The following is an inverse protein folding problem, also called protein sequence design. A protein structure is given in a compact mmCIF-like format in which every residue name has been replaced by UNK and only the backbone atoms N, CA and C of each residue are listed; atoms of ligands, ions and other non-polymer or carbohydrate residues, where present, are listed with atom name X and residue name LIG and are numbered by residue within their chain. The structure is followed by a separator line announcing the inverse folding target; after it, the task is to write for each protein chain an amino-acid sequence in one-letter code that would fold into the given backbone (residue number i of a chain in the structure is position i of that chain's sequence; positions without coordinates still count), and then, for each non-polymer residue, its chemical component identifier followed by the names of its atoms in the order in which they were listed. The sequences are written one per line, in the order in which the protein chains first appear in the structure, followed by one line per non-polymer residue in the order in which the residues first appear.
data_IF_154611970980
#
_entry.id   IF_154611970980
#
_cell.length_a   1.000
_cell.length_b   1.000
_cell.length_c   1.000
_cell.angle_alpha   90.00
_cell.angle_beta   90.00
_cell.angle_gamma   90.00
#
_symmetry.space_group_name_H-M   'P 1'
#
loop_
_entity.id
_entity.type
_entity.pdbx_description
1 polymer ?
#
# COMPACT_ATOMS: atom_id res chain seq x y z
N UNK A 1 2.18 21.53 -16.80
CA UNK A 1 2.67 20.10 -17.22
C UNK A 1 3.04 19.48 -15.58
N UNK A 2 1.92 19.09 -14.93
CA UNK A 2 1.93 18.83 -13.71
C UNK A 2 2.70 17.48 -13.82
N UNK A 3 4.35 17.35 -12.95
CA UNK A 3 4.81 16.33 -13.12
C UNK A 3 4.00 15.61 -11.60
N UNK A 4 3.13 14.56 -12.12
CA UNK A 4 2.88 13.60 -11.08
C UNK A 4 4.11 13.16 -10.66
N UNK A 5 4.58 13.72 -8.77
CA UNK A 5 5.55 13.34 -8.30
C UNK A 5 5.25 11.77 -7.76
N UNK A 6 6.25 10.62 -8.36
CA UNK A 6 6.05 9.34 -7.94
C UNK A 6 6.26 9.07 -6.48
N UNK A 7 5.51 8.73 -6.21
CA UNK A 7 5.28 8.90 -4.44
C UNK A 7 5.59 7.05 -4.01
N UNK A 8 6.49 6.63 -3.55
CA UNK A 8 6.85 5.46 -3.16
C UNK A 8 6.40 4.82 -2.15
N UNK A 9 6.06 3.50 -2.07
CA UNK A 9 4.78 2.93 -0.30
C UNK A 9 6.31 2.81 0.32
N UNK A 10 6.11 3.35 1.51
CA UNK A 10 7.07 2.84 2.37
C UNK A 10 6.05 2.09 3.48
N UNK A 11 6.29 0.91 3.73
CA UNK A 11 5.81 0.36 4.84
C UNK A 11 6.95 0.08 6.22
N UNK A 12 6.90 0.34 7.22
CA UNK A 12 7.45 0.34 8.39
C UNK A 12 6.65 -0.62 9.39
N UNK A 13 7.73 -1.69 9.74
CA UNK A 13 7.36 -2.68 10.50
C UNK A 13 7.90 -2.65 12.01
N UNK A 14 7.42 -2.69 13.28
CA UNK A 14 7.80 -3.11 14.35
C UNK A 14 7.54 -4.00 15.01
N UNK A 15 8.05 -5.06 15.91
CA UNK A 15 7.76 -6.19 16.45
C UNK A 15 8.37 -6.65 17.66
N UNK A 16 7.42 -7.24 18.79
CA UNK A 16 7.57 -7.76 20.09
C UNK A 16 8.54 -9.38 19.21
N UNK A 17 9.46 -9.80 20.08
CA UNK A 17 10.29 -10.99 20.02
C UNK A 17 9.15 -11.86 20.09
N UNK A 18 9.38 -13.18 19.06
CA UNK A 18 8.40 -14.45 19.12
C UNK A 18 6.99 -14.13 18.40
N UNK A 19 6.81 -12.95 18.06
CA UNK A 19 5.09 -12.64 17.33
C UNK A 19 5.12 -13.08 15.92
N UNK A 20 6.05 -13.64 15.21
CA UNK A 20 6.08 -14.06 13.96
C UNK A 20 6.10 -12.83 12.81
N UNK A 21 6.98 -11.67 13.60
CA UNK A 21 6.97 -10.47 12.72
C UNK A 21 8.27 -11.08 11.59
N UNK A 22 8.90 -11.74 11.72
CA UNK A 22 10.16 -11.52 10.50
C UNK A 22 9.36 -12.96 9.65
N UNK A 23 9.07 -13.50 10.24
CA UNK A 23 8.12 -15.09 8.97
C UNK A 23 6.89 -14.25 7.66
N UNK A 24 5.96 -13.59 8.83
CA UNK A 24 4.82 -12.14 7.94
C UNK A 24 5.28 -11.53 6.98
N UNK A 25 7.06 -10.87 7.42
CA UNK A 25 7.24 -9.74 7.01
C UNK A 25 8.28 -10.37 5.33
N UNK A 26 8.81 -11.11 5.92
CA UNK A 26 9.38 -12.41 4.79
C UNK A 26 8.15 -12.72 3.42
N UNK A 27 7.18 -13.25 3.98
CA UNK A 27 5.95 -13.52 2.87
C UNK A 27 5.68 -12.24 2.27
N UNK A 28 5.30 -11.22 3.02
CA UNK A 28 4.50 -10.04 2.40
C UNK A 28 5.17 -9.53 1.31
N UNK A 29 6.72 -9.47 1.79
CA UNK A 29 8.51 -8.88 1.03
C UNK A 29 7.73 -9.81 -0.49
N UNK A 30 8.06 -10.64 -0.11
CA UNK A 30 7.45 -11.81 -1.59
C UNK A 30 6.16 -11.54 -2.45
N UNK A 31 5.10 -11.41 -1.32
CA UNK A 31 3.79 -11.26 -2.14
C UNK A 31 3.95 -9.70 -2.68
N UNK A 32 4.60 -8.62 -2.35
CA UNK A 32 4.41 -7.32 -2.88
C UNK A 32 5.74 -7.23 -4.10
N UNK A 33 6.54 -8.19 -3.94
CA UNK A 33 7.56 -7.76 -4.85
C UNK A 33 8.44 -6.60 -4.16
N UNK A 34 8.89 -6.29 -3.09
CA UNK A 34 9.12 -5.40 -2.55
C UNK A 34 10.57 -5.57 -1.35
N UNK A 35 11.43 -5.33 -1.51
CA UNK A 35 12.52 -5.12 -0.85
C UNK A 35 12.29 -5.02 0.60
N UNK A 36 12.67 -6.10 1.82
CA UNK A 36 12.63 -6.23 2.92
C UNK A 36 13.95 -5.61 3.53
N UNK A 37 13.94 -4.21 4.32
CA UNK A 37 15.36 -3.40 4.81
C UNK A 37 15.14 -4.10 6.17
N UNK A 38 16.25 -4.26 6.63
CA UNK A 38 16.49 -4.88 8.05
C UNK A 38 17.83 -4.28 8.87
N UNK A 39 17.53 -4.76 10.27
CA UNK A 39 19.26 -3.59 10.82
C UNK A 39 20.20 -4.53 10.08
N UNK A 40 20.16 -5.99 10.11
CA UNK A 40 21.16 -6.50 9.42
C UNK A 40 21.69 -6.28 8.44
N UNK A 41 21.16 -6.09 7.38
CA UNK A 41 21.38 -5.26 5.74
C UNK A 41 21.95 -4.12 6.40
N UNK A 42 21.43 -2.71 6.99
CA UNK A 42 22.10 -1.59 6.69
C UNK A 42 23.02 -1.74 7.88
N UNK A 43 23.28 -2.52 8.99
CA UNK A 43 24.81 -2.62 9.52
C UNK A 43 26.20 -3.29 8.78
N UNK A 44 25.49 -4.32 7.78
CA UNK A 44 26.80 -4.73 7.16
C UNK A 44 27.25 -4.29 5.53
N UNK A 45 25.85 -4.03 5.11
CA UNK A 45 26.54 -3.41 3.70
C UNK A 45 25.77 -1.82 3.46
N UNK A 46 25.70 -1.04 4.19
CA UNK A 46 25.51 0.40 3.82
C UNK A 46 26.63 1.01 5.00
N UNK A 47 26.20 0.89 6.25
CA UNK A 47 27.25 1.23 7.64
C UNK A 47 28.74 1.57 6.76
N UNK A 48 29.14 0.45 6.36
CA UNK A 48 30.84 0.06 6.43
C UNK A 48 31.73 1.00 5.82
N UNK A 49 30.51 1.83 4.65
CA UNK A 49 31.09 2.67 3.92
C UNK A 49 30.81 4.11 4.46
N UNK A 50 30.53 4.43 5.97
CA UNK A 50 30.40 5.54 6.82
C UNK A 50 31.11 5.26 7.92
N UNK A 51 31.42 4.23 8.83
CA UNK A 51 31.66 3.67 10.07
C UNK A 51 33.53 2.84 10.28
N UNK A 52 33.83 2.95 10.77
CA UNK A 52 35.36 2.36 11.15
C UNK A 52 35.02 1.23 11.66
N UNK A 53 35.02 -0.30 11.85
CA UNK A 53 35.23 -1.35 12.40
C UNK A 53 35.10 -1.25 13.81
N UNK A 54 35.14 0.01 14.29
CA UNK A 54 35.49 0.12 16.19
C UNK A 54 33.74 0.94 16.24
N UNK A 55 33.73 1.74 15.48
CA UNK A 55 32.20 2.57 15.40
C UNK A 55 30.96 1.57 15.23
N UNK A 56 31.19 0.64 14.12
CA UNK A 56 30.08 -0.60 13.87
C UNK A 56 29.81 -1.71 14.80
N UNK A 57 31.16 -1.73 15.34
CA UNK A 57 30.82 -2.40 16.85
C UNK A 57 30.06 -1.59 18.09
N UNK A 58 30.24 -0.71 18.06
CA UNK A 58 29.77 0.42 19.17
C UNK A 58 28.20 0.58 19.20
N UNK A 59 27.85 0.96 17.58
CA UNK A 59 26.34 1.35 17.08
C UNK A 59 25.75 -0.47 17.06
N UNK A 60 26.03 -1.61 17.62
CA UNK A 60 25.70 -2.72 17.57
C UNK A 60 25.34 -3.34 19.11
N UNK A 61 26.37 -2.27 20.19
CA UNK A 61 26.50 -2.41 21.15
C UNK A 61 25.46 -1.43 22.05
N UNK A 62 25.50 -0.30 21.96
CA UNK A 62 24.78 0.90 22.53
C UNK A 62 24.03 1.66 21.61
N UNK A 63 22.41 1.74 21.64
CA UNK A 63 21.57 2.57 20.86
C UNK A 63 22.25 3.99 20.48
N UNK A 64 23.18 4.76 22.19
CA UNK A 64 22.87 5.99 22.76
C UNK A 64 24.08 6.50 21.86
N UNK A 65 24.70 5.42 21.27
CA UNK A 65 26.08 5.65 20.20
C UNK A 65 25.46 6.32 18.63
N UNK A 66 24.63 6.03 18.83
CA UNK A 66 24.14 6.61 17.17
C UNK A 66 23.49 8.17 17.33
N UNK A 67 23.70 8.75 18.43
CA UNK A 67 23.50 10.23 18.71
C UNK A 67 24.79 10.76 18.50
N UNK A 68 26.51 9.50 18.24
CA UNK A 68 27.47 10.39 18.17
C UNK A 68 27.66 10.83 16.83
N UNK A 69 28.82 12.13 17.03
CA UNK A 69 28.47 12.34 15.53
C UNK A 69 29.99 11.49 14.64
N UNK A 70 29.58 11.17 13.44
CA UNK A 70 30.55 10.29 12.85
C UNK A 70 31.47 11.71 11.99
N UNK A 71 32.83 11.06 11.65
CA UNK A 71 33.75 11.87 10.80
C UNK A 71 32.98 13.13 9.65
N UNK A 72 31.80 12.75 9.18
CA UNK A 72 30.95 13.63 8.49
C UNK A 72 30.48 15.01 9.12
N UNK A 73 30.70 14.93 10.44
CA UNK A 73 29.91 16.31 11.22
C UNK A 73 28.57 15.68 11.25
N UNK A 74 28.21 15.13 11.20
CA UNK A 74 26.40 14.25 11.65
C UNK A 74 26.47 13.13 12.42
N UNK A 75 25.86 12.97 13.30
CA UNK A 75 25.10 11.69 14.11
C UNK A 75 25.02 10.73 12.86
N UNK A 76 25.09 9.23 13.45
CA UNK A 76 24.88 7.88 12.97
C UNK A 76 23.54 7.84 13.24
N UNK A 77 22.63 8.43 13.65
CA UNK A 77 20.77 8.45 13.36
C UNK A 77 20.93 9.18 12.29
N UNK A 78 21.28 10.49 12.12
CA UNK A 78 20.90 11.17 11.02
C UNK A 78 21.85 10.35 9.74
N UNK A 79 22.55 9.61 9.57
CA UNK A 79 23.32 8.77 8.55
C UNK A 79 22.51 7.92 8.66
N UNK A 80 21.38 6.94 9.36
CA UNK A 80 20.56 6.13 9.09
C UNK A 80 19.33 6.44 8.43
N UNK A 81 18.95 7.50 8.73
CA UNK A 81 17.74 8.19 8.37
C UNK A 81 17.96 8.86 6.48
N UNK A 82 19.02 9.43 6.52
CA UNK A 82 19.69 9.51 4.87
C UNK A 82 19.64 8.53 4.49
N UNK A 83 19.90 7.65 4.71
CA UNK A 83 20.28 5.76 4.28
C UNK A 83 19.08 5.11 3.87
N UNK A 84 18.26 5.08 4.35
CA UNK A 84 16.94 4.71 4.43
C UNK A 84 16.01 5.90 3.46
N UNK A 85 16.11 6.97 3.79
CA UNK A 85 15.33 7.88 2.72
C UNK A 85 15.37 8.02 1.30
N UNK A 86 17.18 7.97 1.53
CA UNK A 86 17.97 7.98 0.00
C UNK A 86 17.38 6.51 -0.71
N UNK A 87 17.54 5.64 0.05
CA UNK A 87 17.02 4.27 -0.74
C UNK A 87 15.37 3.83 -0.87
N UNK A 88 14.53 4.62 0.02
CA UNK A 88 13.01 5.12 -0.38
C UNK A 88 12.88 5.92 -1.53
N UNK A 89 13.86 6.88 -2.06
CA UNK A 89 13.34 8.23 -3.01
C UNK A 89 12.78 8.02 -4.12
N UNK A 90 13.46 6.51 -4.66
CA UNK A 90 12.99 5.73 -5.97
C UNK A 90 12.50 4.45 -6.22
N UNK A 91 12.22 3.89 -4.56
CA UNK A 91 11.51 2.68 -4.71
C UNK A 91 10.58 2.43 -3.61
N UNK A 92 9.50 1.20 -3.79
CA UNK A 92 8.79 0.87 -2.49
C UNK A 92 9.72 0.39 -1.97
N UNK A 93 9.37 -0.02 -0.28
CA UNK A 93 10.54 -0.81 0.50
C UNK A 93 9.82 -1.22 1.85
N UNK A 94 10.11 -2.14 2.56
CA UNK A 94 9.64 -2.41 3.61
C UNK A 94 10.77 -2.08 4.54
N UNK A 95 10.53 -1.45 5.57
CA UNK A 95 11.41 -1.11 6.66
C UNK A 95 11.36 -1.65 7.99
N UNK A 96 12.00 -2.95 8.28
CA UNK A 96 11.83 -3.53 9.13
C UNK A 96 12.86 -3.38 10.60
N UNK A 97 11.87 -2.48 11.29
CA UNK A 97 12.82 -1.87 12.82
C UNK A 97 13.18 -0.59 12.71
N UNK A 98 14.56 -0.28 13.16
CA UNK A 98 15.29 0.74 13.40
C UNK A 98 14.28 2.24 13.42
N UNK A 99 13.36 1.72 14.11
CA UNK A 99 12.88 3.30 14.03
C UNK A 99 11.93 4.19 13.69
N UNK A 100 12.10 3.36 12.37
CA UNK A 100 11.09 4.22 11.02
C UNK A 100 10.01 4.34 10.67
N UNK A 101 9.18 3.49 12.26
CA UNK A 101 7.62 4.45 11.90
C UNK A 101 8.19 5.78 12.94
N UNK A 102 9.12 6.20 13.41
CA UNK A 102 9.47 7.42 13.72
C UNK A 102 10.06 8.46 12.75
N UNK A 103 11.19 7.73 12.00
CA UNK A 103 11.82 8.64 11.04
C UNK A 103 10.75 9.08 9.87
N UNK A 104 9.90 8.19 9.45
CA UNK A 104 8.62 8.40 8.27
C UNK A 104 7.35 8.70 9.21
N UNK A 105 7.36 9.71 10.49
CA UNK A 105 6.08 9.56 10.76
C UNK A 105 5.41 10.95 10.18
N UNK A 106 5.92 11.47 9.52
CA UNK A 106 5.42 13.02 8.70
C UNK A 106 5.18 12.56 6.81
N UNK A 107 5.43 11.32 6.90
CA UNK A 107 5.61 10.93 5.20
C UNK A 107 4.07 10.35 5.47
N UNK A 108 2.91 11.05 4.51
CA UNK A 108 1.72 10.70 4.40
C UNK A 108 1.33 9.19 3.78
N UNK A 109 1.99 8.60 2.83
CA UNK A 109 1.82 7.40 2.25
C UNK A 109 2.78 6.17 3.09
N UNK A 110 3.69 6.99 3.85
CA UNK A 110 4.19 5.54 4.89
C UNK A 110 3.38 4.78 5.85
N UNK A 111 3.18 3.77 6.13
CA UNK A 111 2.03 2.48 6.54
C UNK A 111 3.14 2.15 7.93
N UNK A 112 2.42 2.49 9.19
CA UNK A 112 3.11 1.59 10.55
C UNK A 112 2.57 0.80 10.83
N UNK A 113 3.08 -0.39 10.85
CA UNK A 113 2.82 -1.93 11.67
C UNK A 113 3.54 -2.10 12.50
N UNK A 114 2.75 -2.50 13.64
CA UNK A 114 3.02 -3.21 15.01
C UNK A 114 2.82 -4.74 14.81
N UNK A 115 3.55 -5.98 15.29
CA UNK A 115 3.02 -7.19 14.87
C UNK A 115 3.79 -7.58 16.60
N UNK A 116 2.53 -8.08 17.54
CA UNK A 116 2.56 -8.71 18.96
C UNK A 116 1.77 -9.34 19.01
N UNK A 117 2.33 -10.32 20.27
CA UNK A 117 1.14 -11.27 20.84
C UNK A 117 0.99 -11.47 22.25
N UNK A 118 0.39 -12.09 22.93
CA UNK A 118 0.17 -12.59 24.53
C UNK A 118 1.16 -12.51 25.23
N UNK A 119 1.73 -12.69 26.37
CA UNK A 119 2.93 -13.13 26.57
C UNK A 119 3.21 -14.35 26.76
N UNK A 120 2.35 -15.32 26.79
CA UNK A 120 2.05 -16.63 26.70
C UNK A 120 2.56 -17.56 25.28
N UNK A 121 1.61 -16.56 24.42
CA UNK A 121 2.04 -17.13 23.19
C UNK A 121 3.31 -16.87 22.95
N UNK A 122 3.72 -15.96 23.07
CA UNK A 122 5.19 -15.52 22.98
C UNK A 122 6.48 -16.19 23.39
N UNK A 123 5.99 -16.99 25.03
CA UNK A 123 6.81 -17.54 25.66
C UNK A 123 7.02 -18.79 25.14
N UNK A 124 5.82 -19.52 24.90
CA UNK A 124 5.33 -20.87 24.09
C UNK A 124 6.30 -20.65 22.72
N UNK A 125 6.58 -19.84 21.83
CA UNK A 125 6.90 -19.66 20.87
C UNK A 125 8.37 -20.04 21.13
N UNK A 126 9.36 -18.67 22.02
CA UNK A 126 10.22 -18.96 22.23
C UNK A 126 10.97 -20.31 22.94
N UNK A 127 10.43 -20.62 23.69
CA UNK A 127 10.61 -21.96 23.98
C UNK A 127 11.10 -23.19 22.98
N UNK A 128 9.83 -22.98 21.99
CA UNK A 128 9.88 -24.08 20.32
C UNK A 128 10.90 -23.66 19.61
N UNK A 129 11.31 -22.15 19.93
CA UNK A 129 12.32 -21.94 18.23
C UNK A 129 13.92 -21.47 19.42
N UNK A 130 13.73 -21.60 20.33
CA UNK A 130 15.50 -21.17 21.16
C UNK A 130 15.77 -22.65 21.67
N UNK A 131 15.04 -23.32 22.39
CA UNK A 131 14.68 -24.59 23.06
C UNK A 131 15.03 -24.63 24.45
N UNK A 132 14.14 -23.26 25.36
CA UNK A 132 14.73 -22.73 26.42
C UNK A 132 13.78 -23.43 27.28
N UNK A 133 14.04 -23.62 28.78
CA UNK A 133 13.11 -23.22 29.63
C UNK A 133 11.99 -22.02 29.47
N UNK A 134 10.85 -22.80 30.54
CA UNK A 134 9.78 -21.18 30.73
C UNK A 134 10.85 -20.12 31.01
N UNK A 135 11.26 -20.46 32.67
CA UNK A 135 12.13 -18.96 33.16
C UNK A 135 13.35 -18.32 32.40
N UNK A 136 14.02 -19.11 31.26
CA UNK A 136 14.88 -18.55 30.49
C UNK A 136 14.14 -17.91 29.37
N UNK A 137 12.71 -18.36 29.48
CA UNK A 137 12.03 -18.12 28.05
C UNK A 137 11.57 -16.43 28.61
N UNK A 138 10.73 -16.50 29.66
CA UNK A 138 10.43 -15.38 29.96
C UNK A 138 11.81 -14.09 30.66
N UNK A 139 12.78 -14.47 30.84
CA UNK A 139 14.02 -13.47 31.05
C UNK A 139 14.53 -13.56 29.41
N UNK A 140 14.71 -13.80 28.46
CA UNK A 140 14.69 -13.69 27.19
C UNK A 140 13.47 -12.87 26.74
N UNK A 141 12.06 -12.94 26.73
CA UNK A 141 11.19 -12.03 26.43
C UNK A 141 11.34 -10.33 27.07
N UNK A 142 11.64 -10.08 28.15
CA UNK A 142 12.24 -9.38 29.27
C UNK A 142 13.29 -8.93 28.34
N UNK A 143 14.49 -9.12 28.22
CA UNK A 143 15.75 -8.79 28.13
C UNK A 143 15.41 -7.80 26.24
N UNK A 144 14.62 -8.69 25.46
CA UNK A 144 14.54 -8.06 23.89
C UNK A 144 13.77 -7.14 24.28
N UNK A 145 12.71 -7.02 25.19
CA UNK A 145 11.50 -5.77 25.07
C UNK A 145 12.29 -4.63 25.50
N UNK A 146 13.46 -4.82 26.68
CA UNK A 146 14.08 -4.00 27.11
C UNK A 146 14.48 -3.64 26.08
N UNK A 147 15.48 -4.03 24.99
CA UNK A 147 16.09 -3.74 24.01
C UNK A 147 15.29 -2.79 23.28
N UNK A 148 14.26 -3.66 22.45
CA UNK A 148 13.22 -2.63 21.50
C UNK A 148 13.28 -1.10 22.14
N UNK A 149 12.65 -1.53 23.50
CA UNK A 149 11.95 0.04 24.15
C UNK A 149 13.39 0.88 24.56
N UNK A 150 14.79 0.35 24.81
CA UNK A 150 15.73 1.61 25.08
C UNK A 150 16.07 1.69 23.52
N UNK A 151 16.50 0.92 22.53
CA UNK A 151 16.73 2.05 21.37
C UNK A 151 15.89 2.91 20.90
N UNK A 152 14.50 2.57 21.08
CA UNK A 152 13.70 3.87 20.66
C UNK A 152 13.79 4.88 21.59
N UNK A 153 13.49 4.98 22.45
CA UNK A 153 13.72 5.66 23.50
C UNK A 153 14.87 6.48 23.76
N UNK A 154 15.78 6.07 23.59
CA UNK A 154 17.32 6.36 23.45
C UNK A 154 17.88 7.49 22.43
N UNK A 155 17.48 6.83 20.96
CA UNK A 155 17.69 7.70 19.82
C UNK A 155 16.53 8.97 20.08
N UNK A 156 15.03 8.40 20.17
CA UNK A 156 14.02 9.39 19.17
C UNK A 156 13.62 9.76 20.76
N UNK A 157 13.68 9.56 21.83
CA UNK A 157 12.77 10.21 23.00
C UNK A 157 11.51 9.64 23.16
N UNK A 158 11.37 8.58 22.10
CA UNK A 158 9.64 7.77 22.05
C UNK A 158 9.55 6.86 22.92
N UNK A 159 8.05 6.42 23.75
CA UNK A 159 7.64 4.77 23.95
C UNK A 159 7.51 4.14 22.89
N UNK A 160 8.25 2.88 22.33
CA UNK A 160 8.02 2.18 21.64
C UNK A 160 6.70 1.01 21.96
N UNK A 161 6.40 1.82 23.48
CA UNK A 161 4.82 0.66 23.40
C UNK A 161 3.58 1.26 23.21
N UNK A 162 4.01 3.13 22.64
CA UNK A 162 3.13 4.22 22.48
C UNK A 162 1.91 3.41 21.00
N UNK A 163 0.74 2.85 20.70
CA UNK A 163 0.16 2.89 19.89
C UNK A 163 -0.57 3.79 19.07
N UNK A 164 -0.06 5.10 19.31
CA UNK A 164 0.06 6.18 18.68
C UNK A 164 1.40 6.72 17.63
N UNK A 165 2.59 5.28 17.84
CA UNK A 165 2.76 5.75 16.86
C UNK A 165 2.98 4.28 15.57
N UNK A 166 1.90 3.78 15.61
CA UNK A 166 1.60 2.89 14.61
C UNK A 166 -0.09 3.10 13.70
N UNK A 167 -0.13 3.12 12.93
CA UNK A 167 -1.22 2.98 12.12
C UNK A 167 -2.44 1.39 12.50
N UNK A 168 -1.61 0.52 12.34
CA UNK A 168 -1.92 -1.11 12.68
C UNK A 168 -1.15 -1.79 13.79
N UNK A 169 -1.73 -2.04 14.89
CA UNK A 169 -1.33 -3.03 15.61
C UNK A 169 -1.71 -4.73 15.80
N UNK A 170 -1.50 -5.38 14.87
CA UNK A 170 -1.76 -6.96 14.37
C UNK A 170 -1.43 -8.18 15.67
N UNK A 171 -2.50 -8.22 16.44
CA UNK A 171 -1.98 -9.74 17.69
C UNK A 171 -1.98 -11.00 16.72
N UNK A 172 -0.81 -11.90 16.80
CA UNK A 172 -0.57 -12.73 16.12
C UNK A 172 -0.97 -14.13 16.96
N UNK A 173 -2.31 -13.87 18.37
CA UNK A 173 -2.53 -15.44 19.08
C UNK A 173 -2.98 -16.09 18.42
N UNK A 174 -3.77 -16.08 17.87
CA UNK A 174 -4.69 -16.39 17.12
C UNK A 174 -4.57 -16.66 15.05
N UNK A 175 -3.81 -15.58 15.13
CA UNK A 175 -3.72 -15.22 13.75
C UNK A 175 -2.16 -15.76 12.63
N UNK A 176 -2.52 -16.76 12.15
CA UNK A 176 -1.19 -17.25 11.19
C UNK A 176 -0.75 -16.35 10.10
N UNK A 177 0.53 -16.49 10.06
CA UNK A 177 1.74 -16.15 8.87
C UNK A 177 1.10 -15.63 7.89
N UNK A 178 0.41 -16.52 6.50
CA UNK A 178 -0.19 -16.60 5.41
C UNK A 178 -2.02 -15.34 5.84
N UNK A 179 -2.43 -15.35 7.32
CA UNK A 179 -3.38 -14.49 7.15
C UNK A 179 -3.37 -13.08 7.31
N UNK A 180 -2.44 -13.48 8.52
CA UNK A 180 -1.15 -11.59 8.99
C UNK A 180 -0.76 -10.88 7.52
N UNK A 181 -0.17 -11.72 6.39
CA UNK A 181 0.72 -11.21 5.30
C UNK A 181 -0.99 -10.63 4.27
N UNK A 182 -1.88 -11.26 4.53
CA UNK A 182 -2.74 -11.45 3.71
C UNK A 182 -3.60 -10.39 3.88
N UNK A 183 -3.79 -9.99 5.43
CA UNK A 183 -4.47 -8.77 5.82
C UNK A 183 -3.43 -7.71 5.05
N UNK A 184 -2.17 -7.64 5.60
CA UNK A 184 -1.61 -6.40 5.46
C UNK A 184 -1.36 -5.86 4.26
N UNK A 185 -1.27 -6.83 2.73
CA UNK A 185 -0.92 -7.41 1.72
C UNK A 185 -2.03 -6.52 1.52
N UNK A 186 -3.82 -6.91 1.74
CA UNK A 186 -4.97 -6.09 1.54
C UNK A 186 -5.12 -4.78 1.49
N UNK A 187 -4.51 -4.13 2.70
CA UNK A 187 -4.66 -2.92 3.81
C UNK A 187 -3.56 -2.04 2.68
N UNK A 188 -2.36 -2.70 2.13
CA UNK A 188 -1.46 -1.84 1.35
C UNK A 188 -1.68 -1.37 -0.65
N UNK A 189 -2.59 -2.98 -0.98
CA UNK A 189 -3.63 -2.52 -2.13
C UNK A 189 -4.68 -1.59 -2.23
N UNK A 190 -5.23 -1.38 -1.11
CA UNK A 190 -6.13 -0.61 -0.99
C UNK A 190 -5.70 0.85 -0.81
N UNK A 191 -4.65 1.02 0.11
CA UNK A 191 -3.73 2.10 0.20
C UNK A 191 -3.41 2.64 -1.29
N UNK A 192 -2.74 2.18 -1.79
CA UNK A 192 -2.26 2.11 -3.37
C UNK A 192 -3.60 2.54 -4.35
N UNK A 193 -4.57 2.56 -4.20
CA UNK A 193 -5.50 2.51 -4.79
C UNK A 193 -6.95 3.20 -4.18
N UNK A 194 -6.14 3.76 -2.91
CA UNK A 194 -6.83 4.61 -2.35
C UNK A 194 -6.42 6.44 -2.71
N UNK A 195 -7.77 7.24 -2.84
CA UNK A 195 -7.75 8.50 -2.43
C UNK A 195 -7.69 8.97 -1.14
N UNK A 196 -6.62 10.12 -0.96
CA UNK A 196 -5.88 10.52 0.64
C UNK A 196 -7.64 10.75 1.19
N UNK A 197 -7.09 10.19 2.50
CA UNK A 197 -8.55 10.05 3.34
C UNK A 197 -8.96 12.05 3.77
N UNK A 198 -8.15 13.05 3.89
CA UNK A 198 -8.15 14.43 3.56
C UNK A 198 -8.99 14.79 2.60
N UNK A 199 -9.77 13.87 1.49
CA UNK A 199 -10.84 13.46 0.33
C UNK A 199 -12.69 13.68 0.88
N UNK A 200 -12.03 13.07 2.26
CA UNK A 200 -13.42 12.84 2.74
C UNK A 200 -14.04 13.67 3.45
N UNK A 201 -13.00 14.92 3.45
CA UNK A 201 -14.16 16.14 4.25
C UNK A 201 -14.79 17.42 3.52
N UNK A 202 -14.86 17.06 2.47
CA UNK A 202 -15.62 17.87 1.11
C UNK A 202 -17.05 17.57 1.36
N UNK A 203 -17.88 17.53 1.87
CA UNK A 203 -18.81 17.33 1.79
C UNK A 203 -19.36 17.18 0.13
N UNK A 204 -19.95 16.48 0.07
CA UNK A 204 -20.52 16.12 -1.51
C UNK A 204 -21.09 17.84 -1.99
N UNK A 205 -20.23 18.30 -3.02
CA UNK A 205 -20.50 19.63 -3.38
C UNK A 205 -21.26 18.78 -4.63
N UNK A 206 -22.20 18.84 -4.72
CA UNK A 206 -23.48 18.03 -6.10
C UNK A 206 -22.74 17.91 -7.24
N UNK A 207 -22.49 16.69 -7.70
CA UNK A 207 -21.59 16.25 -8.62
C UNK A 207 -22.83 17.25 -9.94
N UNK A 208 -21.49 17.55 -10.52
CA UNK A 208 -22.17 18.76 -11.37
C UNK A 208 -23.09 18.11 -12.80
N UNK A 209 -24.23 18.63 -12.66
CA UNK A 209 -25.64 18.13 -13.59
C UNK A 209 -25.13 17.60 -14.80
N UNK A 210 -24.70 16.62 -14.77
CA UNK A 210 -24.04 15.58 -16.18
C UNK A 210 -25.55 15.21 -17.33
N UNK A 211 -25.60 16.52 -18.18
CA UNK A 211 -27.25 15.49 -18.98
C UNK A 211 -27.06 14.61 -19.84
N UNK A 212 -26.95 13.55 -19.60
CA UNK A 212 -26.77 11.77 -19.61
C UNK A 212 -27.85 11.73 -21.27
N UNK A 213 -26.89 11.64 -22.36
CA UNK A 213 -27.67 11.21 -23.52
C UNK A 213 -29.12 10.04 -23.83
N UNK A 214 -29.00 8.94 -22.30
CA UNK A 214 -29.97 8.19 -22.46
C UNK A 214 -29.88 7.83 -21.00
N UNK A 215 -31.03 7.89 -20.40
CA UNK A 215 -31.72 7.16 -19.28
C UNK A 215 -31.12 5.58 -18.61
N UNK A 216 -30.60 4.82 -19.31
CA UNK A 216 -29.44 3.95 -19.05
C UNK A 216 -28.20 4.39 -18.23
N UNK A 217 -27.65 5.61 -18.92
CA UNK A 217 -26.10 6.00 -18.39
C UNK A 217 -26.62 6.43 -16.93
N UNK A 218 -27.47 7.00 -17.05
CA UNK A 218 -27.77 8.29 -15.44
C UNK A 218 -28.59 6.97 -14.33
N UNK A 219 -28.91 5.77 -15.10
CA UNK A 219 -29.35 4.98 -13.60
C UNK A 219 -27.96 4.27 -13.48
N UNK A 220 -27.14 4.09 -14.69
CA UNK A 220 -26.07 3.74 -14.38
C UNK A 220 -24.97 4.27 -13.02
N UNK A 221 -25.33 5.56 -13.81
CA UNK A 221 -24.32 6.77 -12.51
C UNK A 221 -24.84 6.56 -11.58
N UNK A 222 -26.18 6.37 -11.13
CA UNK A 222 -26.52 6.33 -9.95
C UNK A 222 -26.37 5.21 -9.03
N UNK A 223 -26.44 3.56 -9.64
CA UNK A 223 -25.75 2.78 -9.39
C UNK A 223 -24.15 3.03 -8.91
N UNK A 224 -23.19 3.24 -9.71
CA UNK A 224 -21.82 3.69 -9.38
C UNK A 224 -21.61 4.93 -7.93
N UNK A 225 -22.60 5.98 -8.08
CA UNK A 225 -22.82 6.89 -6.67
C UNK A 225 -22.87 6.20 -5.92
N UNK A 226 -24.15 5.15 -5.53
CA UNK A 226 -24.67 4.19 -4.19
C UNK A 226 -23.59 3.79 -4.16
N UNK A 227 -22.61 2.97 -4.77
CA UNK A 227 -21.30 2.32 -4.16
C UNK A 227 -20.12 2.77 -4.23
N UNK A 228 -20.24 4.59 -4.15
CA UNK A 228 -19.04 4.80 -4.38
C UNK A 228 -17.96 4.94 -4.77
N UNK A 229 -18.18 4.17 -6.32
CA UNK A 229 -17.20 3.99 -7.54
C UNK A 229 -16.96 5.34 -8.26
N UNK A 230 -15.76 5.76 -7.94
CA UNK A 230 -15.45 6.93 -9.25
C UNK A 230 -15.73 6.72 -10.42
N UNK A 231 -16.09 7.50 -11.23
CA UNK A 231 -16.38 7.84 -12.68
C UNK A 231 -16.46 8.97 -13.39
N UNK A 232 -16.14 9.07 -14.75
CA UNK A 232 -16.30 9.85 -15.22
C UNK A 232 -17.24 9.91 -17.05
N UNK A 233 -18.04 11.08 -16.77
CA UNK A 233 -18.96 10.23 -18.40
C UNK A 233 -18.34 10.78 -19.45
N UNK A 234 -18.23 10.02 -20.69
CA UNK A 234 -17.35 10.38 -21.75
C UNK A 234 -16.32 10.93 -22.03
N UNK A 235 -15.11 11.11 -20.79
CA UNK A 235 -14.20 11.79 -20.69
C UNK A 235 -13.28 11.98 -21.94
N UNK A 236 -13.48 10.89 -23.08
CA UNK A 236 -12.42 10.75 -24.31
C UNK A 236 -13.10 10.66 -25.19
N UNK A 237 -13.27 10.58 -26.19
CA UNK A 237 -13.62 10.78 -27.93
C UNK A 237 -12.36 9.85 -28.61
N UNK A 238 -12.19 8.92 -29.09
CA UNK A 238 -11.42 7.88 -29.90
C UNK A 238 -11.81 8.69 -31.46
N UNK A 239 -11.22 8.91 -32.14
CA UNK A 239 -11.06 8.71 -33.57
C UNK A 239 -10.88 7.65 -34.38
N UNK A 240 -12.21 7.01 -34.78
CA UNK A 240 -11.89 5.44 -35.62
C UNK A 240 -11.93 5.29 -37.08
N UNK A 241 -12.51 6.53 -37.74
CA UNK A 241 -12.64 6.67 -38.95
C UNK A 241 -12.04 8.60 -39.79
N UNK A 242 -10.64 8.32 -40.52
CA UNK A 242 -10.68 9.49 -41.36
C UNK A 242 -10.96 9.31 -42.94
N UNK A 243 -11.41 10.38 -43.64
CA UNK A 243 -11.57 10.63 -45.25
C UNK A 243 -9.82 10.94 -45.30
N UNK A 244 -9.97 11.20 -46.80
CA UNK A 244 -8.48 11.57 -47.58
C UNK A 244 -8.03 12.58 -47.52
N UNK A 245 -8.50 13.27 -47.01
CA UNK A 245 -8.04 14.69 -46.58
C UNK A 245 -7.66 14.89 -44.98
N UNK A 246 -7.88 13.46 -44.59
CA UNK A 246 -7.38 13.31 -42.44
C UNK A 246 -8.53 13.78 -42.02
N UNK A 247 -9.49 14.42 -42.16
CA UNK A 247 -9.93 14.86 -40.86
C UNK A 247 -11.15 13.73 -40.55
N UNK A 248 -11.82 13.87 -39.00
CA UNK A 248 -12.04 12.28 -38.45
C UNK A 248 -13.87 12.40 -39.17
N UNK A 249 -14.08 11.55 -39.58
CA UNK A 249 -15.59 11.04 -40.14
C UNK A 249 -16.38 10.15 -39.38
N UNK A 250 -15.51 9.34 -38.02
CA UNK A 250 -16.38 8.62 -37.39
C UNK A 250 -15.70 8.91 -35.97
N UNK A 251 -16.02 9.08 -35.06
CA UNK A 251 -15.46 8.77 -33.39
C UNK A 251 -16.19 7.77 -32.80
N UNK A 252 -15.84 7.61 -31.36
CA UNK A 252 -16.64 7.00 -30.50
C UNK A 252 -16.08 7.19 -29.16
N UNK A 253 -17.09 7.61 -28.51
CA UNK A 253 -16.84 8.39 -26.80
C UNK A 253 -17.66 7.00 -25.86
N UNK A 254 -16.48 6.23 -25.27
CA UNK A 254 -16.99 5.28 -24.37
C UNK A 254 -18.10 5.89 -23.62
N UNK A 255 -18.87 5.26 -22.85
CA UNK A 255 -20.40 5.90 -22.14
C UNK A 255 -19.49 6.42 -20.91
N UNK A 256 -18.72 5.58 -20.33
CA UNK A 256 -18.05 6.09 -18.67
C UNK A 256 -16.65 5.44 -18.80
N UNK A 257 -15.97 6.21 -18.12
CA UNK A 257 -14.68 5.61 -17.61
C UNK A 257 -14.55 5.42 -16.28
N UNK A 258 -13.87 4.38 -15.58
CA UNK A 258 -13.60 4.47 -14.20
C UNK A 258 -12.34 4.55 -13.56
N UNK A 259 -12.06 5.30 -13.14
CA UNK A 259 -10.05 5.73 -12.72
C UNK A 259 -9.67 4.45 -12.30
N UNK A 260 -10.22 4.73 -11.57
CA UNK A 260 -9.67 3.37 -10.13
C UNK A 260 -9.67 1.82 -11.00
N UNK A 261 -10.18 1.17 -12.19
CA UNK A 261 -10.34 -0.17 -12.90
C UNK A 261 -9.19 0.51 -13.77
N UNK A 262 -8.58 1.82 -14.36
CA UNK A 262 -8.20 2.07 -15.38
C UNK A 262 -9.19 1.56 -16.93
N UNK A 263 -10.45 1.53 -16.81
CA UNK A 263 -11.32 1.05 -17.56
C UNK A 263 -12.12 2.02 -18.21
N UNK A 264 -12.68 2.26 -19.50
CA UNK A 264 -13.55 2.27 -20.05
C UNK A 264 -14.98 1.48 -20.41
N UNK A 265 -16.21 2.00 -19.78
CA UNK A 265 -17.34 1.34 -20.14
C UNK A 265 -18.25 1.36 -20.60
N UNK A 266 -18.45 0.86 -21.71
CA UNK A 266 -19.81 0.86 -22.75
C UNK A 266 -21.00 -0.10 -22.07
N UNK A 267 -22.20 0.94 -21.89
CA UNK A 267 -23.37 0.55 -21.32
C UNK A 267 -23.91 -0.13 -22.62
N UNK A 268 -24.88 -1.37 -22.75
CA UNK A 268 -25.40 -1.98 -23.83
C UNK A 268 -26.43 -2.51 -23.55
N UNK A 269 -27.85 -2.46 -23.89
CA UNK A 269 -29.07 -2.62 -23.69
C UNK A 269 -29.29 -4.34 -24.20
N UNK A 270 -30.15 -4.99 -24.22
CA UNK A 270 -30.24 -6.64 -24.61
C UNK A 270 -30.76 -6.41 -25.84
N UNK A 271 -30.91 -5.43 -26.59
CA UNK A 271 -31.22 -5.32 -28.14
C UNK A 271 -30.08 -5.57 -28.90
N UNK A 272 -30.12 -6.78 -29.71
CA UNK A 272 -29.26 -7.62 -30.30
C UNK A 272 -28.27 -6.90 -31.59
N UNK A 273 -29.07 -5.80 -32.23
CA UNK A 273 -28.66 -5.22 -33.13
C UNK A 273 -27.95 -4.39 -32.62
N UNK A 274 -28.03 -3.35 -31.46
CA UNK A 274 -26.98 -2.59 -31.03
C UNK A 274 -26.28 -3.06 -30.26
N UNK A 275 -26.24 -4.64 -29.64
CA UNK A 275 -24.83 -5.04 -28.95
C UNK A 275 -23.74 -5.43 -30.11
N UNK A 276 -24.24 -6.02 -31.87
CA UNK A 276 -23.39 -5.86 -32.42
C UNK A 276 -22.70 -4.99 -32.99
N UNK A 277 -23.24 -3.51 -32.85
CA UNK A 277 -22.64 -2.21 -33.55
C UNK A 277 -21.53 -2.00 -32.34
N UNK A 278 -22.30 -2.26 -30.86
CA UNK A 278 -21.22 -1.62 -29.89
C UNK A 278 -20.00 -2.37 -30.08
N UNK A 279 -20.04 -3.81 -30.36
CA UNK A 279 -18.94 -4.99 -29.81
C UNK A 279 -18.12 -4.46 -30.90
N UNK A 280 -18.45 -4.20 -32.72
CA UNK A 280 -17.63 -3.81 -33.91
C UNK A 280 -17.01 -2.59 -32.97
N UNK A 281 -17.47 -1.39 -32.71
CA UNK A 281 -16.77 -0.20 -32.12
C UNK A 281 -15.52 -0.69 -31.23
N UNK A 282 -15.72 -0.98 -30.01
CA UNK A 282 -14.63 -2.07 -29.22
C UNK A 282 -14.03 -2.75 -30.02
N UNK A 283 -13.86 -3.64 -30.96
CA UNK A 283 -12.98 -4.18 -31.79
C UNK A 283 -11.98 -3.07 -32.55
N UNK A 284 -12.63 -2.40 -33.08
CA UNK A 284 -11.98 -1.32 -33.55
C UNK A 284 -11.24 -0.65 -33.01
N UNK A 285 -11.76 -0.16 -31.52
CA UNK A 285 -11.01 0.71 -31.03
C UNK A 285 -9.74 -0.05 -30.23
N UNK A 286 -10.13 -1.65 -29.94
CA UNK A 286 -8.66 -2.04 -29.59
C UNK A 286 -7.78 -2.36 -30.57
N UNK A 287 -7.75 -2.20 -31.50
CA UNK A 287 -7.40 -2.36 -32.81
C UNK A 287 -6.39 -1.22 -33.07
N UNK A 288 -7.16 0.25 -32.89
CA UNK A 288 -6.62 1.35 -33.08
C UNK A 288 -5.21 2.61 -32.43
N UNK A 289 -6.29 1.45 -30.91
CA UNK A 289 -5.58 2.52 -29.75
C UNK A 289 -5.23 0.98 -28.70
N UNK A 290 -4.10 0.41 -28.86
CA UNK A 290 -3.99 -0.77 -28.25
C UNK A 290 -3.28 -0.34 -26.80
N UNK A 291 -4.04 -1.71 -25.58
CA UNK A 291 -3.75 -1.48 -24.60
C UNK A 291 -4.72 -0.24 -24.03
N UNK A 292 -5.89 0.35 -24.60
CA UNK A 292 -6.88 0.57 -23.77
C UNK A 292 -8.03 -0.32 -23.53
N UNK A 293 -7.92 -0.08 -22.09
CA UNK A 293 -9.01 -1.33 -21.42
C UNK A 293 -10.72 -0.63 -21.63
N UNK A 294 -11.32 -1.45 -22.29
CA UNK A 294 -12.62 -1.13 -22.29
C UNK A 294 -13.56 -2.16 -22.09
N UNK A 295 -14.87 -2.30 -21.59
CA UNK A 295 -15.70 -3.68 -21.31
C UNK A 295 -17.20 -3.16 -21.60
N UNK A 296 -17.72 -4.07 -22.26
CA UNK A 296 -19.30 -4.05 -22.65
C UNK A 296 -19.79 -4.51 -21.30
N UNK A 297 -20.69 -3.31 -20.68
CA UNK A 297 -21.19 -4.10 -19.66
C UNK A 297 -23.00 -3.89 -20.10
N UNK A 298 -23.64 -5.03 -19.68
CA UNK A 298 -24.88 -5.23 -19.72
C UNK A 298 -25.62 -4.84 -18.88
N UNK A 299 -27.12 -3.97 -18.70
CA UNK A 299 -27.43 -3.80 -17.32
C UNK A 299 -28.18 -4.70 -16.30
N UNK A 300 -28.43 -6.18 -17.14
CA UNK A 300 -28.79 -6.89 -16.40
C UNK A 300 -27.81 -7.61 -15.71
N UNK A 301 -26.74 -7.72 -16.27
CA UNK A 301 -25.25 -8.45 -15.81
C UNK A 301 -24.70 -7.72 -14.55
N UNK A 302 -24.65 -6.03 -14.64
CA UNK A 302 -24.50 -5.46 -13.46
C UNK A 302 -25.51 -5.49 -12.27
N UNK A 303 -26.31 -5.33 -12.87
CA UNK A 303 -27.76 -5.66 -11.07
C UNK A 303 -27.51 -6.76 -10.82
N UNK A 304 -27.29 -7.93 -11.50
CA UNK A 304 -26.85 -9.34 -11.01
C UNK A 304 -25.38 -9.57 -10.15
N UNK A 305 -24.66 -8.70 -10.80
CA UNK A 305 -23.33 -8.56 -9.73
C UNK A 305 -23.44 -7.75 -8.77
N UNK A 306 -23.95 -6.17 -8.63
CA UNK A 306 -24.26 -5.86 -7.65
C UNK A 306 -25.34 -6.66 -6.50
N UNK A 307 -26.47 -7.37 -6.67
CA UNK A 307 -27.32 -8.00 -6.20
C UNK A 307 -26.11 -9.21 -6.04
N UNK A 308 -25.50 -9.89 -6.10
CA UNK A 308 -24.66 -11.34 -5.87
C UNK A 308 -23.54 -10.97 -4.74
N UNK A 309 -23.11 -9.29 -5.00
CA UNK A 309 -22.11 -8.99 -4.11
C UNK A 309 -22.87 -8.74 -2.45
N UNK A 310 -24.00 -7.95 -2.66
CA UNK A 310 -24.89 -8.41 -1.22
C UNK A 310 -25.48 -9.39 -0.67
N UNK A 311 -25.06 -10.57 -0.81
CA UNK A 311 -25.29 -11.92 -0.39
C UNK A 311 -24.70 -12.31 0.62
N UNK A 312 -23.54 -11.75 0.51
CA UNK A 312 -22.64 -11.87 1.93
C UNK A 312 -22.05 -10.73 3.47
N UNK A 313 -23.67 -10.16 3.25
CA UNK A 313 -24.09 -9.46 4.52
C UNK A 313 -24.63 -10.10 5.62
#
# INVERSE_FOLDING_TARGET
MILTEVVFLIITVSRQTGSLGEEIIALLGQKLGMPVITRKLVMNEWFPAIASKHELHMLNESPSYFLTDSSSGISFAQHLENLLKDFTADQDAIIFGMGAQIIYANDPDALHIKIMASRDVLIKRIIATHHLDRQDAERFLELTDRKHKRYISSIYGQDWADPALYDITLNTDMIGIDEAAALIFQMVEYRRNAIPADRLNTPNEESPAVDFKHPSEEEFARILDMHEIEWQYEPRTFPVKWDAEGNVIQAFSPDFYLPHFNTFIEITTMDQKYVSEKKKKVKLLKKLYPGTNINIVFKNDFNQLVKRFKLYD
#
